data_IF_273226567316
#
_entry.id   IF_273226567316
#
_cell.length_a   1.000
_cell.length_b   1.000
_cell.length_c   1.000
_cell.angle_alpha   90.00
_cell.angle_beta   90.00
_cell.angle_gamma   90.00
#
_symmetry.space_group_name_H-M   'P 1'
#
loop_
_entity.id
_entity.type
_entity.pdbx_description
1 polymer ?
#
# COMPACT_ATOMS: atom_id res chain seq x y z
N UNK A 1 22.73 -31.50 25.52
CA UNK A 1 22.32 -29.99 25.63
C UNK A 1 21.91 -29.21 24.50
N UNK A 2 21.19 -29.14 24.60
CA UNK A 2 20.03 -28.34 23.62
C UNK A 2 20.64 -26.75 23.61
N UNK A 3 21.15 -26.62 22.08
CA UNK A 3 20.76 -25.47 21.65
C UNK A 3 20.13 -24.25 21.98
N UNK A 4 19.89 -23.22 22.71
CA UNK A 4 18.68 -22.42 23.14
C UNK A 4 19.34 -21.35 21.90
N UNK A 5 18.45 -22.04 20.95
CA UNK A 5 18.52 -20.57 19.46
C UNK A 5 18.13 -19.58 19.83
N UNK A 6 19.17 -18.29 20.17
CA UNK A 6 18.76 -16.91 20.41
C UNK A 6 17.52 -16.70 19.59
N UNK A 7 16.58 -16.38 20.29
CA UNK A 7 15.97 -15.44 19.33
C UNK A 7 16.34 -14.46 18.36
N UNK A 8 16.53 -14.69 17.23
CA UNK A 8 16.41 -14.53 15.58
C UNK A 8 16.42 -12.70 16.37
N UNK A 9 17.50 -11.78 16.08
CA UNK A 9 16.89 -10.31 16.36
C UNK A 9 16.05 -9.63 15.62
N UNK A 10 15.85 -10.14 14.11
CA UNK A 10 14.53 -9.59 13.64
C UNK A 10 13.11 -10.18 14.18
N UNK A 11 12.88 -11.08 14.77
CA UNK A 11 11.81 -11.85 15.54
C UNK A 11 11.38 -10.78 16.97
N UNK A 12 12.94 -10.55 17.65
CA UNK A 12 12.26 -9.90 18.90
C UNK A 12 11.95 -8.78 18.75
N UNK A 13 12.39 -7.63 18.12
CA UNK A 13 11.40 -6.53 17.15
C UNK A 13 10.31 -6.20 16.49
N UNK A 14 9.59 -7.64 15.91
CA UNK A 14 9.27 -7.42 15.34
C UNK A 14 7.75 -7.27 16.67
N UNK A 15 8.40 -8.86 17.66
CA UNK A 15 7.20 -9.15 18.89
C UNK A 15 7.28 -7.86 19.64
N UNK A 16 8.33 -6.84 19.38
CA UNK A 16 8.09 -5.48 19.92
C UNK A 16 7.25 -4.73 19.99
N UNK A 17 7.08 -4.80 18.35
CA UNK A 17 6.06 -3.90 17.50
C UNK A 17 4.93 -4.47 17.43
N UNK A 18 4.70 -5.92 17.70
CA UNK A 18 3.59 -6.14 17.75
C UNK A 18 2.79 -5.84 18.57
N UNK A 19 3.67 -5.38 20.24
CA UNK A 19 2.61 -5.19 21.26
C UNK A 19 2.34 -4.03 21.25
N UNK A 20 3.03 -3.04 20.49
CA UNK A 20 2.29 -1.55 19.97
C UNK A 20 0.98 -1.92 18.99
N UNK A 21 1.60 -2.05 18.42
CA UNK A 21 0.37 -2.91 17.25
C UNK A 21 -0.92 -2.99 18.17
N UNK A 22 -0.89 -4.04 18.80
CA UNK A 22 -2.22 -4.65 19.43
C UNK A 22 -2.60 -3.59 20.27
N UNK A 23 -1.98 -2.54 21.10
CA UNK A 23 -2.51 -1.85 21.47
C UNK A 23 -3.41 -0.28 21.23
N UNK A 24 -2.92 -0.62 19.87
CA UNK A 24 -3.68 0.38 19.06
C UNK A 24 -5.47 -0.16 18.82
N UNK A 25 -5.25 -1.71 19.40
CA UNK A 25 -6.81 -2.08 18.85
C UNK A 25 -8.00 -2.11 20.56
N UNK A 26 -7.28 -1.50 21.60
CA UNK A 26 -7.94 -1.21 22.59
C UNK A 26 -8.82 0.09 22.30
N UNK A 27 -10.25 -0.49 22.93
CA UNK A 27 -11.18 0.30 23.07
C UNK A 27 -11.44 1.60 23.27
N UNK A 28 -12.14 2.52 22.51
CA UNK A 28 -12.15 4.10 23.15
C UNK A 28 -11.02 4.59 22.96
N UNK A 29 -9.75 3.69 22.38
CA UNK A 29 -8.34 4.56 22.03
C UNK A 29 -7.89 6.15 21.30
N UNK A 30 -8.16 7.32 21.81
CA UNK A 30 -8.00 8.11 20.74
C UNK A 30 -7.09 7.96 19.53
N UNK A 31 -7.77 9.04 18.42
CA UNK A 31 -6.61 8.48 17.25
C UNK A 31 -5.41 9.13 17.12
N UNK A 32 -5.36 9.73 18.06
CA UNK A 32 -3.97 10.37 18.44
C UNK A 32 -3.09 9.49 18.95
N UNK A 33 -3.16 8.43 19.86
CA UNK A 33 -2.59 7.53 21.06
C UNK A 33 -2.50 6.75 19.76
N UNK A 34 -3.34 5.73 19.12
CA UNK A 34 -3.63 5.03 18.26
C UNK A 34 -2.44 5.22 16.83
N UNK A 35 -2.03 6.65 16.63
CA UNK A 35 -0.71 6.95 15.54
C UNK A 35 0.56 6.47 16.09
N UNK A 36 0.73 7.40 17.69
CA UNK A 36 2.03 7.18 18.16
C UNK A 36 2.33 5.82 18.38
N UNK A 37 1.47 5.02 19.22
CA UNK A 37 1.42 3.31 19.10
C UNK A 37 2.09 3.07 17.68
N UNK A 38 1.46 2.95 16.20
CA UNK A 38 1.65 2.51 15.07
C UNK A 38 2.97 3.31 14.71
N UNK A 39 3.15 4.43 14.61
CA UNK A 39 4.38 5.10 14.59
C UNK A 39 5.73 4.16 15.54
N UNK A 40 5.41 3.93 16.91
CA UNK A 40 6.14 3.14 17.15
C UNK A 40 6.40 2.21 16.91
N UNK A 41 5.48 0.94 16.52
CA UNK A 41 5.48 -0.46 16.13
C UNK A 41 6.04 0.02 14.64
N UNK A 42 6.10 0.83 13.67
CA UNK A 42 6.63 0.97 12.68
C UNK A 42 8.36 1.22 13.44
N UNK A 43 8.64 1.68 13.59
CA UNK A 43 10.51 2.03 14.16
C UNK A 43 10.62 0.53 14.75
N UNK A 44 10.08 -0.25 15.27
CA UNK A 44 10.26 -1.67 15.73
C UNK A 44 10.48 -2.55 14.58
N UNK A 45 9.77 -2.54 13.06
CA UNK A 45 9.38 -3.03 12.30
C UNK A 45 10.43 -2.65 11.42
N UNK A 46 10.90 -1.62 11.53
CA UNK A 46 12.29 -1.14 10.51
C UNK A 46 13.55 -2.00 11.25
N UNK A 47 13.60 -1.87 12.42
CA UNK A 47 14.72 -2.36 13.50
C UNK A 47 14.95 -3.89 12.85
N UNK A 48 13.72 -4.47 13.20
CA UNK A 48 13.51 -6.20 12.17
C UNK A 48 13.53 -6.17 10.68
N UNK A 49 13.58 -5.26 10.19
CA UNK A 49 14.03 -5.14 8.69
C UNK A 49 15.50 -5.14 8.28
N UNK A 50 16.26 -4.53 9.44
CA UNK A 50 17.31 -4.21 9.11
C UNK A 50 18.74 -5.08 10.12
N UNK A 51 17.56 -6.16 11.20
CA UNK A 51 17.98 -6.81 11.51
C UNK A 51 17.88 -8.51 10.75
N UNK A 52 16.82 -8.37 9.68
CA UNK A 52 16.90 -9.49 9.12
C UNK A 52 17.86 -10.51 8.33
N UNK A 53 17.95 -11.51 8.54
CA UNK A 53 19.11 -12.57 7.49
C UNK A 53 18.55 -13.33 6.78
N UNK A 54 17.25 -13.69 6.43
CA UNK A 54 16.56 -14.18 5.27
C UNK A 54 15.05 -13.74 4.88
N UNK A 55 15.09 -13.57 3.85
CA UNK A 55 13.92 -13.69 2.94
C UNK A 55 12.71 -13.66 3.52
N UNK A 56 12.31 -15.13 4.20
CA UNK A 56 11.23 -15.06 5.26
C UNK A 56 10.87 -13.80 6.63
N UNK A 57 12.03 -13.43 6.93
CA UNK A 57 12.21 -12.22 8.09
C UNK A 57 12.08 -11.16 7.52
N UNK A 58 12.28 -10.65 5.95
CA UNK A 58 12.23 -9.79 5.86
C UNK A 58 10.96 -9.15 4.71
N UNK A 59 10.34 -10.53 4.42
CA UNK A 59 9.10 -10.85 3.91
C UNK A 59 7.77 -9.98 5.67
N UNK A 60 8.23 -10.84 6.47
CA UNK A 60 7.19 -10.61 7.56
C UNK A 60 7.34 -8.92 8.41
N UNK A 61 8.64 -8.50 8.20
CA UNK A 61 8.99 -7.38 8.64
C UNK A 61 8.09 -5.99 7.23
N UNK A 62 8.26 -6.33 6.04
CA UNK A 62 7.86 -5.14 4.87
C UNK A 62 6.25 -5.51 5.66
N UNK A 63 5.75 -6.79 5.66
CA UNK A 63 4.17 -7.11 5.72
C UNK A 63 3.51 -6.20 7.29
N UNK A 64 4.55 -5.84 7.98
CA UNK A 64 4.56 -5.82 9.26
C UNK A 64 4.40 -3.93 9.05
N UNK A 65 5.41 -3.45 8.49
CA UNK A 65 5.62 -1.95 8.34
C UNK A 65 3.97 -1.74 7.31
N UNK A 66 4.17 -2.42 6.31
CA UNK A 66 2.92 -2.06 5.47
C UNK A 66 1.25 -2.10 6.16
N UNK A 67 0.94 -2.84 6.77
CA UNK A 67 -0.34 -2.93 7.63
C UNK A 67 -0.33 -2.13 8.90
N UNK A 68 0.62 -1.70 9.70
CA UNK A 68 0.86 -0.61 10.58
C UNK A 68 0.66 1.47 9.37
N UNK A 69 1.60 1.00 8.44
CA UNK A 69 1.25 2.22 7.38
C UNK A 69 0.00 2.75 7.00
N UNK A 70 -0.36 1.35 6.42
CA UNK A 70 -2.11 1.16 6.11
C UNK A 70 -3.24 1.71 7.20
N UNK A 71 -2.96 1.28 8.61
CA UNK A 71 -3.72 1.45 9.58
C UNK A 71 -3.34 3.28 9.89
N UNK A 72 -2.26 3.10 9.87
CA UNK A 72 -2.33 5.20 10.32
C UNK A 72 -2.81 5.82 8.93
N UNK A 73 -2.98 5.83 7.71
CA UNK A 73 -3.28 6.16 6.49
C UNK A 73 -4.81 6.63 6.87
N UNK A 74 -5.74 5.32 7.12
CA UNK A 74 -6.87 5.43 7.75
C UNK A 74 -7.38 6.06 8.85
N UNK A 75 -6.63 6.15 9.80
CA UNK A 75 -6.56 6.88 11.10
C UNK A 75 -6.81 8.33 10.21
N UNK A 76 -5.54 8.86 9.62
CA UNK A 76 -5.33 10.32 9.45
C UNK A 76 -6.54 10.69 8.38
N UNK A 77 -7.19 9.79 7.51
CA UNK A 77 -8.05 10.09 6.86
C UNK A 77 -9.59 10.40 7.52
N UNK A 78 -9.36 9.61 8.52
CA UNK A 78 -10.96 9.96 9.62
C UNK A 78 -10.56 11.29 10.30
N UNK A 79 -9.23 11.63 11.10
CA UNK A 79 -9.07 13.14 11.99
C UNK A 79 -8.90 14.09 10.54
N UNK A 80 -8.73 14.04 9.69
CA UNK A 80 -8.34 15.02 8.38
C UNK A 80 -7.07 15.57 8.58
N UNK A 81 -6.07 15.16 8.67
CA UNK A 81 -4.25 15.31 8.58
C UNK A 81 -4.49 16.02 7.70
N UNK A 82 -3.20 16.13 8.01
CA UNK A 82 -1.76 17.06 6.90
C UNK A 82 -1.91 15.92 5.45
N UNK A 83 -2.12 16.46 4.19
CA UNK A 83 -2.84 15.62 2.95
C UNK A 83 -1.31 15.03 2.30
N UNK A 84 -0.22 15.76 2.80
CA UNK A 84 1.24 15.55 2.55
C UNK A 84 1.62 13.63 3.30
N UNK A 85 1.37 14.30 4.89
CA UNK A 85 1.29 12.95 5.23
C UNK A 85 1.20 11.30 5.60
N UNK A 86 -0.22 12.08 5.17
CA UNK A 86 -1.79 10.67 4.53
C UNK A 86 -0.83 10.27 3.30
N UNK A 87 -0.52 10.96 2.58
CA UNK A 87 -0.12 10.34 0.97
C UNK A 87 1.29 10.02 1.26
N UNK A 88 1.79 9.61 2.38
CA UNK A 88 3.03 9.11 2.42
C UNK A 88 2.76 7.60 2.81
N UNK A 89 1.93 7.64 4.07
CA UNK A 89 1.59 5.86 4.76
C UNK A 89 1.10 5.22 3.77
N UNK A 90 0.41 5.93 2.83
CA UNK A 90 -0.61 4.98 1.68
C UNK A 90 0.76 4.77 0.56
N UNK A 91 1.83 5.44 0.69
CA UNK A 91 2.93 5.23 -0.54
C UNK A 91 3.54 4.16 0.10
N UNK A 92 3.90 4.71 1.45
CA UNK A 92 4.81 3.33 2.38
C UNK A 92 3.89 2.00 2.21
N UNK A 93 2.64 1.87 2.46
CA UNK A 93 1.78 0.79 3.01
C UNK A 93 1.80 -0.16 1.76
N UNK A 94 1.71 0.62 0.44
CA UNK A 94 1.23 -0.07 -0.89
C UNK A 94 2.86 -0.56 -1.09
N UNK A 95 4.28 0.22 -1.41
CA UNK A 95 5.57 -0.45 -1.45
C UNK A 95 5.99 -1.62 -0.51
N UNK A 96 5.37 -1.45 0.55
CA UNK A 96 6.22 -2.69 1.26
C UNK A 96 5.12 -3.93 1.30
N UNK A 97 4.02 -3.70 1.33
CA UNK A 97 3.22 -4.96 0.91
C UNK A 97 4.13 -5.15 -0.92
N UNK A 98 3.87 -4.96 -1.73
CA UNK A 98 4.74 -5.33 -2.80
C UNK A 98 5.90 -6.02 -3.00
N UNK A 99 6.89 -5.35 -1.69
CA UNK A 99 8.06 -5.66 -1.46
C UNK A 99 7.97 -7.15 -0.37
N UNK A 100 6.87 -6.59 -0.03
CA UNK A 100 6.81 -8.32 0.77
C UNK A 100 6.29 -9.30 0.59
N UNK A 101 5.77 -9.34 -0.54
CA UNK A 101 5.15 -10.45 -1.32
C UNK A 101 6.06 -10.85 -2.48
N UNK A 102 7.12 -10.04 -2.81
CA UNK A 102 8.31 -10.53 -3.63
C UNK A 102 8.92 -11.17 -2.46
N UNK A 103 9.67 -10.42 -1.59
CA UNK A 103 10.25 -11.05 -0.67
C UNK A 103 9.63 -12.63 -0.14
N UNK A 104 8.93 -12.63 0.35
CA UNK A 104 7.50 -14.24 0.49
C UNK A 104 8.15 -14.89 -0.64
N UNK A 105 7.93 -14.21 -1.80
CA UNK A 105 7.91 -15.90 -2.94
C UNK A 105 9.37 -16.53 -2.75
N UNK A 106 10.59 -15.84 -2.66
CA UNK A 106 12.30 -16.77 -2.45
C UNK A 106 12.15 -17.54 -1.03
N UNK A 107 11.59 -16.90 0.09
CA UNK A 107 11.85 -17.07 1.80
C UNK A 107 10.91 -17.95 2.15
N UNK A 108 10.22 -19.05 1.56
CA UNK A 108 9.85 -20.27 2.02
C UNK A 108 8.46 -19.84 3.05
N UNK A 109 7.46 -18.65 2.82
CA UNK A 109 6.35 -18.22 3.25
C UNK A 109 5.40 -19.35 2.60
N UNK A 110 4.29 -19.56 4.16
CA UNK A 110 3.37 -20.68 2.66
C UNK A 110 2.44 -19.84 2.12
N UNK A 111 1.62 -20.78 1.50
CA UNK A 111 0.79 -20.41 0.42
C UNK A 111 -0.16 -19.60 1.21
N UNK A 112 -0.81 -20.22 2.38
CA UNK A 112 -1.81 -19.50 3.02
C UNK A 112 -1.30 -17.77 3.51
N UNK A 113 -0.19 -17.78 3.74
CA UNK A 113 0.46 -16.50 4.20
C UNK A 113 0.15 -15.70 3.11
N UNK A 114 0.76 -16.33 1.62
CA UNK A 114 0.41 -15.20 0.42
C UNK A 114 -0.79 -14.85 0.23
N UNK A 115 -1.75 -16.06 0.26
CA UNK A 115 -3.18 -15.38 -0.21
C UNK A 115 -3.52 -14.64 0.79
N UNK A 116 -4.04 -14.60 2.25
CA UNK A 116 -4.26 -13.67 3.14
C UNK A 116 -3.56 -12.00 2.97
N UNK A 117 -2.34 -12.14 2.78
CA UNK A 117 -1.53 -11.15 2.54
C UNK A 117 -2.04 -10.15 1.02
N UNK A 118 -2.48 -11.06 0.09
CA UNK A 118 -2.72 -10.65 -1.59
C UNK A 118 -4.03 -10.31 -1.00
N UNK A 119 -4.90 -10.68 -0.34
CA UNK A 119 -6.18 -10.43 -0.21
C UNK A 119 -6.37 -9.05 0.14
N UNK A 120 -5.53 -9.29 1.64
CA UNK A 120 -5.17 -7.56 2.19
C UNK A 120 -4.67 -6.40 0.80
N UNK A 121 -3.78 -7.06 0.25
CA UNK A 121 -3.64 -6.18 -1.05
C UNK A 121 -4.31 -5.19 -1.21
N UNK A 122 -5.47 -6.60 -2.02
CA UNK A 122 -6.92 -5.90 -3.04
C UNK A 122 -7.91 -5.53 -1.94
N UNK A 123 -8.05 -5.59 -0.70
CA UNK A 123 -8.46 -4.61 0.29
C UNK A 123 -8.07 -3.34 -0.34
N UNK A 124 -6.67 -3.29 0.59
CA UNK A 124 -5.94 -1.91 0.36
C UNK A 124 -6.18 -0.83 -0.88
N UNK A 125 -5.72 -1.46 -2.07
CA UNK A 125 -6.19 -0.70 -3.07
C UNK A 125 -7.80 -0.18 -3.65
N UNK A 126 -8.65 -1.42 -2.90
CA UNK A 126 -10.12 -0.54 -3.33
C UNK A 126 -9.93 0.82 -2.29
N UNK A 127 -9.41 0.82 -0.56
CA UNK A 127 -9.50 1.88 -0.12
C UNK A 127 -8.76 2.97 -0.61
N UNK A 128 -7.94 2.82 -1.38
CA UNK A 128 -6.84 3.52 -2.38
C UNK A 128 -7.85 4.21 -3.52
N UNK A 129 -8.12 4.01 -4.29
CA UNK A 129 -8.74 4.03 -5.53
C UNK A 129 -10.42 4.98 -4.90
N UNK A 130 -11.04 4.28 -3.68
CA UNK A 130 -12.06 5.56 -2.93
C UNK A 130 -11.43 6.45 -2.54
N UNK A 131 -10.47 6.74 -1.60
CA UNK A 131 -9.41 7.76 -1.47
C UNK A 131 -9.51 9.05 -2.35
N UNK A 132 -9.20 8.21 -3.57
CA UNK A 132 -8.77 9.07 -4.68
C UNK A 132 -9.78 9.56 -5.41
N UNK A 133 -11.12 9.00 -5.30
CA UNK A 133 -12.07 9.51 -6.08
C UNK A 133 -12.79 11.17 -5.54
N UNK A 134 -12.31 11.42 -4.19
CA UNK A 134 -12.71 12.56 -3.99
C UNK A 134 -11.50 13.69 -4.49
N UNK A 135 -10.28 13.39 -5.28
CA UNK A 135 -9.43 14.41 -5.72
C UNK A 135 -9.81 14.70 -7.27
N UNK A 136 -9.10 15.67 -7.77
CA UNK A 136 -9.12 16.13 -9.23
C UNK A 136 -8.57 14.78 -10.09
N UNK A 137 -8.83 14.87 -11.23
CA UNK A 137 -8.47 13.86 -12.10
C UNK A 137 -7.27 13.83 -12.08
N UNK A 138 -6.63 15.15 -12.61
CA UNK A 138 -5.12 15.15 -12.89
C UNK A 138 -4.09 15.10 -11.55
N UNK A 139 -4.57 15.04 -10.71
CA UNK A 139 -4.10 14.82 -9.09
C UNK A 139 -4.15 13.18 -9.19
N UNK A 140 -5.41 12.66 -9.34
CA UNK A 140 -5.95 10.92 -9.35
C UNK A 140 -5.04 10.53 -10.03
N UNK A 141 -4.88 10.85 -11.46
CA UNK A 141 -3.68 9.82 -12.66
C UNK A 141 -2.60 9.81 -12.21
N UNK A 142 -2.01 11.07 -11.65
CA UNK A 142 -0.66 11.72 -11.41
C UNK A 142 -0.25 10.69 -10.17
N UNK A 143 -1.08 10.91 -9.30
CA UNK A 143 -0.80 9.14 -7.78
C UNK A 143 -0.54 7.94 -8.67
N UNK A 144 -1.59 7.45 -8.82
CA UNK A 144 -1.84 6.34 -9.62
C UNK A 144 -0.67 5.87 -10.53
N UNK A 145 -0.48 6.74 -11.42
CA UNK A 145 0.96 6.69 -12.34
C UNK A 145 1.57 6.15 -11.47
N UNK A 146 2.51 7.29 -10.27
CA UNK A 146 3.27 7.16 -9.42
C UNK A 146 3.53 5.75 -8.67
N UNK A 147 2.15 5.45 -8.37
CA UNK A 147 2.04 4.08 -7.79
C UNK A 147 2.68 2.99 -8.69
N UNK A 148 1.90 3.00 -9.93
CA UNK A 148 1.98 1.98 -10.66
C UNK A 148 3.50 1.78 -11.36
N UNK A 149 4.50 2.79 -11.20
CA UNK A 149 6.42 2.87 -11.74
C UNK A 149 6.88 2.11 -10.32
N UNK A 150 6.29 1.80 -9.22
CA UNK A 150 6.64 1.30 -7.72
C UNK A 150 6.22 -0.16 -7.55
N UNK A 151 5.26 -0.78 -8.21
CA UNK A 151 5.04 -2.14 -7.93
C UNK A 151 5.37 -2.80 -8.23
N UNK A 152 5.90 -3.76 -8.35
CA UNK A 152 6.35 -5.38 -9.27
C UNK A 152 5.71 -6.13 -9.48
N UNK A 153 4.07 -6.47 -8.32
CA UNK A 153 2.97 -7.21 -9.05
C UNK A 153 2.52 -6.64 -9.97
N UNK A 154 2.47 -8.03 -10.47
CA UNK A 154 1.82 -7.94 -12.50
C UNK A 154 0.48 -7.50 -12.57
N UNK A 155 -0.12 -8.31 -11.08
CA UNK A 155 -1.47 -8.17 -10.91
C UNK A 155 -1.96 -7.01 -10.39
N UNK A 156 -1.17 -6.31 -9.58
CA UNK A 156 -2.02 -5.31 -8.58
C UNK A 156 -1.29 -4.01 -9.73
N UNK A 157 -0.27 -4.02 -10.58
CA UNK A 157 0.26 -2.96 -11.09
C UNK A 157 -1.13 -2.66 -12.35
N UNK A 158 -1.44 -4.29 -13.08
CA UNK A 158 -2.60 -4.22 -14.01
C UNK A 158 -3.73 -3.48 -13.41
N UNK A 159 -4.24 -3.66 -12.56
CA UNK A 159 -5.68 -2.90 -11.23
C UNK A 159 -5.66 -1.76 -11.55
N UNK A 160 -4.18 -1.07 -10.84
CA UNK A 160 -3.79 0.21 -10.74
C UNK A 160 -3.89 0.84 -12.44
N UNK A 161 -3.27 0.73 -13.23
CA UNK A 161 -3.34 1.06 -14.70
C UNK A 161 -4.56 1.33 -15.11
N UNK A 162 -5.62 0.35 -15.00
CA UNK A 162 -6.85 0.13 -15.60
C UNK A 162 -7.53 0.58 -14.54
N UNK A 163 -7.34 0.96 -13.59
CA UNK A 163 -8.49 2.21 -12.61
C UNK A 163 -7.90 3.80 -13.09
N UNK A 164 -6.35 3.86 -13.33
CA UNK A 164 -5.64 4.92 -14.14
C UNK A 164 -6.41 5.22 -15.63
N UNK A 165 -6.63 4.28 -16.57
CA UNK A 165 -7.56 4.54 -17.78
C UNK A 165 -9.05 4.74 -17.59
N UNK A 166 -10.02 4.57 -16.49
CA UNK A 166 -10.65 4.36 -15.87
C UNK A 166 -11.21 5.89 -15.31
N UNK A 167 -10.16 6.52 -14.85
CA UNK A 167 -10.15 7.93 -14.16
C UNK A 167 -10.06 8.80 -15.61
N UNK A 168 -9.05 8.61 -16.54
CA UNK A 168 -8.67 9.48 -17.31
C UNK A 168 -10.37 9.70 -18.25
N UNK A 169 -11.05 8.15 -19.10
CA UNK A 169 -12.29 8.00 -19.31
C UNK A 169 -13.38 8.76 -18.45
N UNK A 170 -12.99 8.42 -17.51
CA UNK A 170 -14.39 9.85 -16.73
C UNK A 170 -14.33 10.68 -16.84
N UNK A 171 -13.35 11.06 -16.31
CA UNK A 171 -12.91 12.52 -17.08
C UNK A 171 -13.17 13.34 -18.23
N UNK A 172 -13.07 12.64 -19.34
CA UNK A 172 -13.03 13.09 -20.55
C UNK A 172 -14.72 13.01 -20.98
N UNK A 173 -15.76 12.36 -20.31
CA UNK A 173 -17.00 12.24 -20.54
C UNK A 173 -17.33 13.49 -19.39
N UNK A 174 -16.76 13.53 -18.06
CA UNK A 174 -17.06 15.04 -17.35
C UNK A 174 -16.62 16.33 -18.67
N UNK A 175 -15.69 16.16 -18.77
CA UNK A 175 -15.36 17.70 -20.07
C UNK A 175 -16.11 17.73 -20.98
N UNK A 176 -16.68 16.31 -22.10
CA UNK A 176 -17.74 16.78 -23.40
C UNK A 176 -19.18 17.32 -22.62
N UNK A 177 -19.06 16.82 -21.65
CA UNK A 177 -21.01 17.24 -20.77
C UNK A 177 -20.56 18.70 -20.58
N UNK A 178 -19.68 19.43 -19.97
CA UNK A 178 -19.03 20.73 -20.25
C UNK A 178 -19.11 21.29 -21.48
N UNK A 179 -18.91 20.54 -22.64
CA UNK A 179 -18.26 21.19 -24.08
C UNK A 179 -16.93 21.50 -24.40
N UNK A 180 -15.91 21.17 -23.52
CA UNK A 180 -14.63 20.84 -23.24
C UNK A 180 -13.79 19.99 -24.29
N UNK A 181 -14.22 20.38 -25.51
CA UNK A 181 -13.65 19.25 -26.38
C UNK A 181 -12.78 19.22 -26.61
N UNK A 182 -11.55 19.56 -26.25
CA UNK A 182 -10.28 19.91 -26.18
C UNK A 182 -9.95 18.96 -25.18
N UNK A 183 -10.20 19.47 -24.23
CA UNK A 183 -9.64 18.32 -22.63
C UNK A 183 -10.36 16.85 -22.61
N UNK A 184 -11.64 16.59 -23.36
CA UNK A 184 -12.37 15.32 -23.63
C UNK A 184 -11.19 14.76 -24.64
N UNK A 185 -11.22 14.90 -25.44
CA UNK A 185 -10.05 14.53 -26.84
C UNK A 185 -8.17 13.90 -26.01
N UNK A 186 -8.00 15.50 -25.32
CA UNK A 186 -6.95 15.36 -24.93
C UNK A 186 -6.93 13.86 -23.69
N UNK A 187 -7.84 13.79 -22.67
CA UNK A 187 -8.23 12.61 -21.74
C UNK A 187 -8.34 11.64 -22.61
N UNK A 188 -9.17 11.46 -23.06
CA UNK A 188 -9.16 10.55 -24.08
C UNK A 188 -8.13 9.67 -24.51
N UNK A 189 -7.05 10.43 -25.07
CA UNK A 189 -6.11 10.42 -25.08
C UNK A 189 -5.20 9.42 -24.56
N UNK A 190 -5.29 9.91 -23.00
CA UNK A 190 -4.42 9.67 -22.21
C UNK A 190 -4.85 8.36 -21.69
N UNK A 191 -6.02 7.77 -21.81
CA UNK A 191 -6.26 6.41 -21.82
C UNK A 191 -5.61 5.18 -22.54
N UNK A 192 -4.74 5.50 -23.48
CA UNK A 192 -4.24 4.65 -24.31
C UNK A 192 -3.12 3.92 -23.82
N UNK A 193 -1.92 4.81 -23.06
CA UNK A 193 -0.65 4.03 -22.50
C UNK A 193 -1.35 3.17 -20.92
N UNK A 194 -1.64 3.44 -20.38
CA UNK A 194 -2.48 3.12 -18.97
C UNK A 194 -3.00 1.56 -19.34
N UNK A 195 -3.55 1.41 -20.44
CA UNK A 195 -4.21 0.30 -21.11
C UNK A 195 -3.15 -0.64 -21.89
N UNK A 196 -2.49 -0.32 -22.39
CA UNK A 196 -1.32 -1.03 -23.06
C UNK A 196 -0.46 -1.39 -21.91
N UNK A 197 0.07 -0.64 -21.48
CA UNK A 197 0.73 -1.26 -20.11
C UNK A 197 0.08 -1.96 -19.50
N UNK A 198 -1.04 -2.30 -19.12
CA UNK A 198 -1.74 -3.12 -18.11
C UNK A 198 -2.03 -4.25 -19.22
N UNK A 199 -2.54 -4.37 -20.50
CA UNK A 199 -1.92 -5.70 -20.91
C UNK A 199 -0.90 -6.63 -20.67
N UNK A 200 0.23 -5.66 -21.05
CA UNK A 200 1.98 -6.47 -20.77
C UNK A 200 1.60 -7.20 -19.22
N UNK A 201 1.16 -6.32 -18.60
CA UNK A 201 0.80 -7.01 -16.88
C UNK A 201 0.29 -8.23 -17.21
N UNK A 202 -0.83 -8.53 -18.08
CA UNK A 202 -1.65 -10.16 -17.95
C UNK A 202 -0.88 -10.93 -18.86
N UNK A 203 -0.13 -10.53 -19.68
CA UNK A 203 1.04 -11.53 -20.58
C UNK A 203 2.41 -11.85 -19.42
#
# INVERSE_FOLDING_TARGET
AGEMSSPIKSQVHREEGNKFYRQTQTEGLPPVLQRDRLEKAIVCYRRALDTSVNSMEKSSALKNIALSSMKLFTIMLHVGEHKSLTDYYLKEGIQNIDLALNQGQFGGQTQQWFNALYERYMEILDLVFHHLGSKKTKDRCHTLEELAKKINNKQAKSRILRETARVYFNGSVVALEAGDFRLCLSLLGDCHRPLEEAKLCNT
#
